data_IF_150473658293
#
_entry.id   IF_150473658293
#
_cell.length_a   1.000
_cell.length_b   1.000
_cell.length_c   1.000
_cell.angle_alpha   90.00
_cell.angle_beta   90.00
_cell.angle_gamma   90.00
#
_symmetry.space_group_name_H-M   'P 1'
#
loop_
_entity.id
_entity.type
_entity.pdbx_description
1 polymer ?
#
# COMPACT_ATOMS: atom_id res chain seq x y z
N UNK A 1 -70.52 -43.33 -22.39
CA UNK A 1 -69.56 -41.97 -21.41
C UNK A 1 -67.98 -42.58 -21.39
N UNK A 2 -67.25 -41.31 -22.14
CA UNK A 2 -65.82 -41.66 -22.07
C UNK A 2 -65.22 -40.86 -21.00
N UNK A 3 -64.45 -41.13 -20.70
CA UNK A 3 -63.57 -40.41 -19.69
C UNK A 3 -61.95 -40.10 -19.73
N UNK A 4 -62.22 -39.09 -20.17
CA UNK A 4 -60.48 -38.25 -20.68
C UNK A 4 -59.68 -37.80 -19.72
N UNK A 5 -59.19 -38.60 -19.91
CA UNK A 5 -57.35 -38.29 -18.85
C UNK A 5 -56.77 -37.42 -18.82
N UNK A 6 -56.25 -36.14 -18.81
CA UNK A 6 -55.40 -35.12 -18.85
C UNK A 6 -53.95 -35.49 -18.18
N UNK A 7 -53.43 -35.89 -18.92
CA UNK A 7 -51.55 -35.56 -18.34
C UNK A 7 -51.19 -34.25 -18.19
N UNK A 8 -51.14 -34.23 -16.61
CA UNK A 8 -49.72 -32.69 -16.17
C UNK A 8 -48.69 -32.87 -16.33
N UNK A 9 -48.23 -32.75 -17.82
CA UNK A 9 -46.48 -32.13 -17.79
C UNK A 9 -45.99 -31.27 -16.80
N UNK A 10 -45.28 -31.89 -15.67
CA UNK A 10 -44.56 -31.05 -14.95
C UNK A 10 -43.07 -30.59 -15.37
N UNK A 11 -42.88 -29.42 -16.11
CA UNK A 11 -41.50 -29.36 -16.15
C UNK A 11 -40.77 -28.78 -15.19
N UNK A 12 -39.82 -29.50 -14.66
CA UNK A 12 -39.28 -29.54 -13.76
C UNK A 12 -37.76 -28.33 -13.85
N UNK A 13 -37.99 -26.97 -13.86
CA UNK A 13 -36.61 -25.94 -14.41
C UNK A 13 -35.22 -26.50 -13.47
N UNK A 14 -34.73 -26.71 -14.04
CA UNK A 14 -33.16 -27.30 -13.45
C UNK A 14 -32.72 -26.05 -13.33
N UNK A 15 -32.15 -25.20 -12.21
CA UNK A 15 -31.24 -23.69 -11.95
C UNK A 15 -30.27 -24.62 -11.27
N UNK A 16 -29.48 -24.08 -12.73
CA UNK A 16 -27.98 -24.73 -12.46
C UNK A 16 -27.13 -23.40 -11.40
N UNK A 17 -26.73 -23.78 -10.56
CA UNK A 17 -25.65 -22.63 -9.80
C UNK A 17 -25.09 -22.09 -10.69
N UNK A 18 -25.13 -20.87 -10.85
CA UNK A 18 -24.25 -19.71 -11.51
C UNK A 18 -22.87 -19.95 -10.59
N UNK A 19 -21.77 -20.46 -10.96
CA UNK A 19 -20.82 -20.16 -10.21
C UNK A 19 -20.11 -18.80 -10.72
N UNK A 20 -19.96 -18.17 -9.37
CA UNK A 20 -18.94 -16.88 -9.51
C UNK A 20 -17.87 -17.05 -9.99
N UNK A 21 -17.58 -16.23 -10.99
CA UNK A 21 -16.06 -16.34 -11.80
C UNK A 21 -15.47 -15.92 -10.96
N UNK A 22 -14.57 -16.46 -10.23
CA UNK A 22 -13.40 -15.55 -9.84
C UNK A 22 -12.82 -14.96 -10.48
N UNK A 23 -12.32 -13.32 -10.91
CA UNK A 23 -11.40 -13.18 -11.54
C UNK A 23 -10.42 -13.35 -11.49
N UNK A 24 -9.60 -14.12 -12.44
CA UNK A 24 -8.38 -14.91 -12.65
C UNK A 24 -7.73 -13.96 -13.05
N UNK A 25 -6.46 -13.64 -11.67
CA UNK A 25 -5.55 -12.51 -12.32
C UNK A 25 -4.72 -12.95 -13.53
N UNK A 26 -4.65 -12.08 -14.73
CA UNK A 26 -4.72 -12.01 -16.04
C UNK A 26 -2.84 -12.55 -16.11
N UNK A 27 -2.30 -13.30 -16.84
CA UNK A 27 -1.22 -14.32 -17.04
C UNK A 27 -0.27 -13.08 -16.79
N UNK A 28 -0.37 -11.99 -17.68
CA UNK A 28 0.50 -10.77 -17.42
C UNK A 28 0.94 -10.38 -16.09
N UNK A 29 -0.35 -10.14 -15.21
CA UNK A 29 -0.32 -9.58 -14.55
C UNK A 29 0.45 -10.22 -13.52
N UNK A 30 0.19 -11.50 -13.71
CA UNK A 30 0.68 -12.89 -12.13
C UNK A 30 2.14 -12.79 -12.43
N UNK A 31 2.74 -12.72 -13.95
CA UNK A 31 4.21 -12.64 -14.70
C UNK A 31 4.90 -11.23 -13.63
N UNK A 32 4.28 -10.04 -13.98
CA UNK A 32 4.89 -9.13 -13.85
C UNK A 32 5.01 -8.96 -12.29
N UNK A 33 3.90 -9.29 -11.15
CA UNK A 33 4.06 -9.69 -10.29
C UNK A 33 5.47 -10.39 -9.01
N UNK A 34 5.61 -11.84 -9.93
CA UNK A 34 6.14 -12.51 -9.80
C UNK A 34 7.56 -12.24 -9.92
N UNK A 35 7.93 -10.99 -11.12
CA UNK A 35 9.33 -10.37 -11.45
C UNK A 35 9.77 -9.50 -10.26
N UNK A 36 8.24 -8.83 -9.87
CA UNK A 36 8.54 -7.68 -8.71
C UNK A 36 8.88 -8.26 -7.51
N UNK A 37 8.32 -9.43 -7.24
CA UNK A 37 8.44 -10.29 -5.69
C UNK A 37 9.92 -11.39 -5.89
N UNK A 38 10.25 -11.17 -6.79
CA UNK A 38 11.65 -12.44 -7.36
C UNK A 38 12.80 -11.39 -6.78
N UNK A 39 13.02 -9.97 -7.95
CA UNK A 39 13.54 -8.99 -7.55
C UNK A 39 14.17 -8.41 -6.12
N UNK A 40 13.47 -8.18 -5.27
CA UNK A 40 13.53 -7.83 -4.18
C UNK A 40 13.64 -9.07 -2.99
N UNK A 41 13.10 -10.29 -3.54
CA UNK A 41 13.46 -11.56 -2.42
C UNK A 41 14.36 -12.02 -1.80
N UNK A 42 15.63 -11.71 -2.26
CA UNK A 42 16.78 -12.09 -1.63
C UNK A 42 17.96 -10.66 -1.27
N UNK A 43 17.16 -9.99 -1.67
CA UNK A 43 18.01 -8.23 -0.91
C UNK A 43 17.37 -8.18 0.78
N UNK A 44 18.69 -8.14 1.48
CA UNK A 44 18.43 -7.94 2.76
C UNK A 44 18.23 -6.39 2.87
N UNK A 45 19.07 -5.51 2.28
CA UNK A 45 18.58 -4.20 2.63
C UNK A 45 18.81 -3.48 0.95
N UNK A 46 17.97 -2.32 1.20
CA UNK A 46 17.38 -1.24 -0.21
C UNK A 46 17.67 -0.56 -0.07
N UNK A 47 18.45 0.62 -0.50
CA UNK A 47 18.10 1.93 -1.24
C UNK A 47 17.77 2.30 -2.09
N UNK A 48 17.23 3.71 -2.29
CA UNK A 48 16.61 4.13 -3.23
C UNK A 48 16.37 5.77 -3.11
N UNK A 49 16.46 6.83 -3.95
CA UNK A 49 16.26 7.94 -3.84
C UNK A 49 14.44 7.93 -3.87
N UNK A 50 13.77 8.87 -3.42
CA UNK A 50 12.42 9.28 -3.88
C UNK A 50 11.83 10.44 -4.01
N UNK A 51 10.96 10.33 -4.76
CA UNK A 51 10.02 11.39 -5.22
C UNK A 51 8.76 11.25 -4.39
N UNK A 52 8.27 11.94 -3.40
CA UNK A 52 6.68 11.70 -3.56
C UNK A 52 5.87 12.97 -3.50
N UNK A 53 4.75 12.78 -4.13
CA UNK A 53 3.93 14.03 -4.30
C UNK A 53 2.35 13.16 -3.99
N UNK A 54 2.06 14.43 -2.93
CA UNK A 54 0.66 14.32 -2.49
C UNK A 54 -0.23 15.55 -3.40
N UNK A 55 -1.48 14.66 -3.60
CA UNK A 55 -1.88 15.55 -4.81
C UNK A 55 -4.08 15.28 -3.81
N UNK A 56 -4.09 16.86 -3.78
CA UNK A 56 -5.58 16.71 -3.13
C UNK A 56 -6.25 18.10 -3.33
N UNK A 57 -7.97 17.91 -3.56
CA UNK A 57 -8.21 18.66 -4.30
C UNK A 57 -8.73 20.17 -3.61
N UNK A 58 -8.43 20.27 -2.57
CA UNK A 58 -8.38 21.33 -1.06
C UNK A 58 -7.01 21.81 -1.02
N UNK A 59 -5.62 21.05 -1.14
CA UNK A 59 -4.86 21.63 -0.55
C UNK A 59 -3.42 21.77 -1.48
N UNK A 60 -3.96 21.08 -3.29
CA UNK A 60 -3.11 21.33 -4.31
C UNK A 60 -2.29 20.07 -4.21
N UNK A 61 -0.99 20.23 -5.00
CA UNK A 61 -0.12 19.26 -5.40
C UNK A 61 1.26 19.68 -4.20
N UNK A 62 1.58 18.59 -3.42
CA UNK A 62 2.63 19.00 -2.10
C UNK A 62 3.64 17.80 -2.93
N UNK A 63 5.22 18.58 -3.28
CA UNK A 63 5.84 17.66 -3.40
C UNK A 63 7.47 17.53 -2.70
N UNK A 64 7.89 16.06 -2.19
CA UNK A 64 8.89 16.04 -1.24
C UNK A 64 9.96 15.35 -1.52
N UNK A 65 11.38 15.14 -1.36
CA UNK A 65 11.65 13.78 -2.25
C UNK A 65 13.43 13.72 -1.13
N UNK A 66 14.02 12.53 -1.11
CA UNK A 66 14.84 12.51 -0.30
C UNK A 66 15.59 10.65 -0.51
N UNK A 67 15.99 10.28 0.69
CA UNK A 67 16.34 9.02 0.47
C UNK A 67 15.47 7.59 1.61
N UNK A 68 15.37 6.80 0.76
CA UNK A 68 14.91 5.61 1.60
C UNK A 68 15.90 4.25 1.74
N UNK A 69 15.70 3.74 2.66
CA UNK A 69 16.66 2.47 3.38
C UNK A 69 15.52 1.92 3.76
N UNK A 70 15.43 0.13 3.07
CA UNK A 70 15.24 -0.82 3.73
C UNK A 70 16.22 -1.87 4.34
N UNK A 71 15.60 -2.40 5.43
CA UNK A 71 16.32 -3.69 5.89
C UNK A 71 15.36 -4.68 6.07
N UNK A 72 15.52 -5.74 5.94
CA UNK A 72 14.75 -6.88 6.15
C UNK A 72 14.93 -7.66 7.20
N UNK A 73 13.85 -7.95 8.50
CA UNK A 73 12.57 -8.38 8.13
C UNK A 73 12.05 -6.64 8.48
N UNK A 74 11.23 -5.88 7.97
CA UNK A 74 10.02 -4.96 8.58
C UNK A 74 10.68 -3.79 8.86
N UNK A 75 11.87 -3.41 8.87
CA UNK A 75 12.82 -2.03 9.05
C UNK A 75 12.71 -1.09 8.01
N UNK A 76 12.68 -0.31 7.96
CA UNK A 76 12.70 1.05 7.32
C UNK A 76 13.01 2.35 7.88
N UNK A 77 14.11 3.01 7.05
CA UNK A 77 14.05 4.89 7.52
C UNK A 77 13.98 5.64 5.87
N UNK A 78 12.91 7.02 6.28
CA UNK A 78 12.84 7.49 5.16
C UNK A 78 13.31 8.78 5.84
N UNK A 79 14.42 9.14 4.36
CA UNK A 79 14.96 10.44 5.13
C UNK A 79 14.18 11.81 3.83
N UNK A 80 13.89 12.70 4.57
CA UNK A 80 13.17 13.72 3.72
C UNK A 80 14.50 15.01 3.38
N UNK A 81 14.54 15.19 1.97
CA UNK A 81 15.52 16.18 2.42
C UNK A 81 15.06 17.58 1.77
N UNK A 82 13.89 17.64 1.01
CA UNK A 82 13.56 18.83 1.12
C UNK A 82 11.70 18.36 0.46
N UNK A 83 10.80 19.56 0.45
CA UNK A 83 11.80 20.91 1.13
C UNK A 83 12.15 21.02 2.34
N UNK A 84 11.37 20.33 2.93
CA UNK A 84 11.70 20.20 4.73
C UNK A 84 12.44 19.18 4.94
N UNK A 85 13.74 18.94 6.10
CA UNK A 85 13.65 17.79 6.85
C UNK A 85 12.55 16.79 7.44
N UNK A 86 12.60 15.68 7.38
CA UNK A 86 11.53 14.92 8.04
C UNK A 86 12.35 13.84 8.15
N UNK A 87 12.14 12.97 9.47
CA UNK A 87 12.77 11.69 9.31
C UNK A 87 11.30 10.41 9.99
N UNK A 88 11.13 9.75 9.08
CA UNK A 88 10.38 8.28 9.14
C UNK A 88 10.85 7.08 9.43
N UNK A 89 10.84 6.67 10.80
CA UNK A 89 11.80 5.18 10.62
C UNK A 89 11.10 4.63 11.38
N UNK A 90 11.08 3.04 10.86
CA UNK A 90 10.62 1.69 11.76
C UNK A 90 11.45 0.83 12.03
N UNK A 91 11.45 0.67 13.08
CA UNK A 91 12.34 -1.14 13.75
C UNK A 91 11.65 -2.02 13.45
N UNK A 92 10.61 -2.24 13.09
CA UNK A 92 9.64 -3.13 12.75
C UNK A 92 8.65 -3.48 13.44
N UNK A 93 8.12 -2.75 14.68
CA UNK A 93 8.29 -2.92 16.33
C UNK A 93 7.31 -1.33 16.18
N UNK A 94 7.72 -0.53 15.99
CA UNK A 94 7.66 0.34 16.80
C UNK A 94 7.78 1.48 14.96
N UNK A 95 7.34 2.82 14.88
CA UNK A 95 7.28 4.12 13.90
C UNK A 95 7.56 4.94 15.03
N UNK A 96 8.07 6.31 14.08
CA UNK A 96 8.62 8.10 14.76
C UNK A 96 9.08 8.37 13.72
N UNK A 97 7.70 9.30 13.94
CA UNK A 97 8.29 10.51 12.80
C UNK A 97 8.36 11.68 13.43
N UNK A 98 9.72 12.00 12.87
CA UNK A 98 10.32 13.07 13.47
C UNK A 98 10.53 14.46 12.62
N UNK A 99 9.97 15.58 13.05
CA UNK A 99 9.73 17.21 12.28
C UNK A 99 10.70 17.80 13.16
N UNK A 100 12.31 18.10 12.65
CA UNK A 100 12.75 19.03 13.54
C UNK A 100 12.70 20.26 13.81
N UNK A 101 12.05 21.24 12.70
CA UNK A 101 11.38 22.45 12.88
C UNK A 101 10.05 22.46 14.08
N UNK A 102 9.47 21.70 14.31
CA UNK A 102 8.53 21.26 15.49
C UNK A 102 9.03 20.89 16.58
N UNK A 103 10.19 21.11 16.57
CA UNK A 103 10.39 20.13 18.03
C UNK A 103 9.92 18.84 18.54
N UNK A 104 9.45 17.96 17.59
CA UNK A 104 8.55 17.09 18.20
C UNK A 104 8.87 15.57 17.52
N UNK A 105 8.59 14.55 17.84
CA UNK A 105 8.57 13.46 17.54
C UNK A 105 7.04 12.71 17.93
N UNK A 106 6.91 12.12 17.08
CA UNK A 106 5.23 11.18 16.88
C UNK A 106 6.05 9.96 16.94
N UNK A 107 5.73 8.69 18.06
CA UNK A 107 5.77 7.84 18.65
C UNK A 107 4.88 6.76 18.23
N UNK A 108 4.46 5.86 17.93
CA UNK A 108 3.24 4.84 17.85
C UNK A 108 4.05 3.23 17.59
N UNK A 109 3.25 2.34 17.84
CA UNK A 109 3.27 0.85 17.47
C UNK A 109 3.00 0.37 16.16
N UNK A 110 3.53 -0.36 15.43
CA UNK A 110 3.49 -0.61 13.62
C UNK A 110 2.14 -0.90 13.69
N UNK A 111 1.50 -1.79 14.45
CA UNK A 111 0.20 -2.72 14.04
C UNK A 111 -0.98 -1.38 14.36
N UNK A 112 -0.71 -0.02 15.01
CA UNK A 112 -1.78 0.69 15.55
C UNK A 112 -1.15 1.96 14.13
N UNK A 113 -0.25 1.97 13.98
CA UNK A 113 0.07 2.96 13.03
C UNK A 113 -1.23 2.67 11.34
N UNK A 114 -1.46 3.67 11.55
CA UNK A 114 -2.44 3.57 9.79
C UNK A 114 -1.92 4.45 8.71
N UNK A 115 -0.54 4.03 8.95
CA UNK A 115 0.58 4.95 8.34
C UNK A 115 0.28 4.80 6.64
N UNK A 116 -0.18 4.83 6.04
CA UNK A 116 -0.26 5.08 3.94
C UNK A 116 1.23 3.95 3.76
N UNK A 117 2.44 4.16 4.07
CA UNK A 117 3.42 3.51 3.57
C UNK A 117 3.65 2.04 4.03
N UNK A 118 2.23 1.73 4.47
CA UNK A 118 1.36 0.24 4.82
C UNK A 118 2.19 -0.69 3.09
N UNK A 119 1.69 -0.32 2.53
CA UNK A 119 1.75 -0.97 0.45
C UNK A 119 3.34 -0.60 0.42
N UNK A 120 4.02 -0.15 0.82
CA UNK A 120 5.50 -0.62 0.50
C UNK A 120 6.21 -1.40 1.39
N UNK A 121 5.36 -2.13 2.57
CA UNK A 121 5.72 -3.58 2.81
C UNK A 121 6.28 -4.68 2.76
N UNK A 122 5.93 -5.07 0.83
CA UNK A 122 6.50 -5.52 -0.24
C UNK A 122 7.95 -5.24 0.32
N UNK A 123 8.50 -3.90 0.08
CA UNK A 123 9.92 -3.98 0.50
C UNK A 123 10.84 -4.15 1.25
N UNK A 124 9.70 -4.17 2.20
CA UNK A 124 10.50 -4.45 3.48
C UNK A 124 10.33 -6.32 3.92
N UNK A 125 9.72 -7.11 2.63
CA UNK A 125 9.65 -8.27 2.65
C UNK A 125 8.80 -9.11 3.85
N UNK A 126 7.89 -8.34 4.55
CA UNK A 126 7.06 -8.77 5.44
C UNK A 126 5.48 -9.18 4.54
N UNK A 127 5.64 -9.05 3.26
CA UNK A 127 4.00 -9.02 2.98
C UNK A 127 4.49 -9.61 1.19
N UNK A 128 3.55 -10.15 0.47
CA UNK A 128 3.47 -10.44 -0.69
C UNK A 128 1.96 -9.74 -1.30
N UNK A 129 2.45 -9.18 -2.75
CA UNK A 129 1.18 -8.97 -3.52
C UNK A 129 0.09 -9.48 -3.45
N UNK A 130 0.04 -10.88 -3.40
CA UNK A 130 -1.04 -12.03 -3.15
C UNK A 130 -2.06 -11.79 -1.86
N UNK A 131 -0.95 -10.98 -0.85
CA UNK A 131 -1.24 -10.77 0.72
C UNK A 131 -2.23 -9.78 0.67
N UNK A 132 -1.65 -8.69 -0.03
CA UNK A 132 -1.68 -7.58 0.15
C UNK A 132 -3.23 -7.37 -0.71
N UNK A 133 -3.16 -7.76 -1.71
CA UNK A 133 -4.20 -7.45 -2.88
C UNK A 133 -5.44 -8.42 -2.95
N UNK A 134 -6.51 -7.55 -2.77
CA UNK A 134 -7.48 -8.64 -3.04
C UNK A 134 -7.97 -8.76 -4.29
N UNK A 135 -7.42 -8.09 -5.38
CA UNK A 135 -7.09 -8.79 -6.93
C UNK A 135 -6.03 -7.61 -7.30
N UNK A 136 -5.24 -8.24 -8.35
CA UNK A 136 -4.53 -7.99 -8.90
C UNK A 136 -4.58 -7.89 -10.62
N UNK A 137 -4.30 -7.15 -11.00
CA UNK A 137 -4.71 -7.18 -12.75
C UNK A 137 -3.57 -6.03 -13.33
N UNK A 138 -3.64 -5.75 -14.87
CA UNK A 138 -3.01 -4.89 -15.45
C UNK A 138 -4.00 -3.71 -15.42
N UNK A 139 -3.46 -2.35 -15.50
CA UNK A 139 -3.92 -0.85 -15.22
C UNK A 139 -3.86 -0.84 -16.85
N UNK A 140 -5.08 -0.15 -17.24
CA UNK A 140 -5.08 0.67 -18.46
C UNK A 140 -4.30 2.26 -18.08
N UNK A 141 -3.69 2.13 -17.40
CA UNK A 141 -2.97 3.81 -17.24
C UNK A 141 -1.51 3.40 -17.96
N UNK A 142 -0.85 4.76 -19.07
CA UNK A 142 -0.21 4.54 -19.27
C UNK A 142 1.28 4.79 -18.18
N UNK A 143 2.44 3.92 -18.73
CA UNK A 143 3.37 3.93 -17.43
C UNK A 143 3.92 5.53 -17.82
N UNK A 144 4.20 5.83 -16.41
CA UNK A 144 5.42 6.97 -16.66
C UNK A 144 6.96 6.83 -17.26
N UNK A 145 7.60 5.29 -17.35
CA UNK A 145 9.11 5.26 -18.42
C UNK A 145 8.87 4.19 -18.96
N UNK A 146 9.27 4.18 -20.51
CA UNK A 146 8.80 3.34 -21.72
C UNK A 146 9.63 2.35 -21.13
N UNK A 147 8.69 1.39 -21.51
CA UNK A 147 8.72 -0.80 -21.43
C UNK A 147 8.33 -0.90 -20.25
N UNK A 148 7.72 0.09 -18.89
CA UNK A 148 7.07 -0.47 -17.73
C UNK A 148 6.19 -1.05 -18.00
N UNK A 149 5.23 -1.38 -17.05
CA UNK A 149 3.61 -1.73 -17.25
C UNK A 149 2.79 -1.50 -15.95
N UNK A 150 1.90 -1.23 -15.82
CA UNK A 150 1.01 -0.76 -14.24
C UNK A 150 0.28 -1.80 -13.67
N UNK A 151 0.63 -2.45 -12.85
CA UNK A 151 -0.86 -3.55 -11.89
C UNK A 151 -1.08 -2.48 -11.22
N UNK A 152 -2.38 -2.87 -11.13
CA UNK A 152 -3.41 -2.61 -10.07
C UNK A 152 -4.11 -3.07 -8.96
N UNK A 153 -3.70 -2.83 -7.84
CA UNK A 153 -3.93 -3.25 -6.74
C UNK A 153 -5.22 -3.27 -6.13
N UNK A 154 -6.50 -3.61 -5.68
CA UNK A 154 -7.21 -3.31 -4.99
C UNK A 154 -6.72 -4.04 -3.24
N UNK A 155 -6.69 -3.31 -2.80
CA UNK A 155 -6.28 -4.14 -1.24
C UNK A 155 -7.38 -4.67 -0.80
N UNK A 156 -6.71 -5.75 0.04
CA UNK A 156 -7.67 -6.52 0.82
C UNK A 156 -8.10 -5.93 2.43
N UNK A 157 -9.34 -5.08 2.32
CA UNK A 157 -10.05 -4.17 3.39
C UNK A 157 -9.92 -5.41 3.93
N UNK A 158 -9.82 -4.79 5.47
CA UNK A 158 -10.18 -5.41 6.83
C UNK A 158 -12.06 -5.04 6.38
N UNK A 159 -12.37 -6.27 6.71
CA UNK A 159 -13.69 -6.95 6.71
C UNK A 159 -14.27 -5.09 7.75
N UNK A 160 -15.09 -4.51 7.27
CA UNK A 160 -15.48 -3.06 8.15
C UNK A 160 -16.29 -3.90 9.09
N UNK A 161 -15.66 -4.11 10.54
CA UNK A 161 -16.92 -3.92 11.48
C UNK A 161 -18.07 -3.21 11.40
N UNK A 162 -19.08 -4.02 11.35
CA UNK A 162 -20.09 -3.02 11.00
C UNK A 162 -20.17 -2.01 11.36
N UNK A 163 -20.86 -1.02 11.15
CA UNK A 163 -20.88 0.57 11.97
C UNK A 163 -22.16 0.56 12.30
N UNK A 164 -21.52 0.40 13.58
CA UNK A 164 -22.31 0.41 14.90
C UNK A 164 -23.51 2.23 14.39
N UNK A 165 -25.07 1.60 14.87
CA UNK A 165 -25.90 2.72 13.94
C UNK A 165 -25.33 4.05 14.76
N UNK A 166 -25.62 5.01 13.53
CA UNK A 166 -25.94 6.30 13.02
C UNK A 166 -25.95 7.07 14.69
N UNK A 167 -25.79 7.24 14.97
CA UNK A 167 -26.05 8.35 16.22
C UNK A 167 -24.95 8.80 17.25
N UNK A 168 -23.73 8.53 16.94
CA UNK A 168 -22.30 8.94 17.53
C UNK A 168 -21.96 10.08 16.74
N UNK A 169 -22.26 11.41 16.82
CA UNK A 169 -21.52 12.20 16.06
C UNK A 169 -19.84 12.42 16.32
N UNK A 170 -19.51 11.70 17.76
CA UNK A 170 -18.11 11.01 17.05
C UNK A 170 -17.25 10.34 15.99
N UNK A 171 -18.48 9.38 15.87
CA UNK A 171 -17.48 8.53 14.77
C UNK A 171 -17.56 9.23 13.53
N UNK A 172 -18.01 10.17 13.24
CA UNK A 172 -18.30 11.28 11.96
C UNK A 172 -16.61 12.20 11.72
N UNK A 173 -15.97 11.80 13.34
CA UNK A 173 -14.88 12.24 12.70
C UNK A 173 -13.37 11.28 12.77
N UNK A 174 -13.45 10.13 12.68
CA UNK A 174 -13.06 9.06 12.37
C UNK A 174 -11.73 9.22 10.89
N UNK A 175 -10.33 8.91 10.89
CA UNK A 175 -9.71 9.88 9.91
C UNK A 175 -10.59 8.57 9.39
N UNK A 176 -10.08 9.19 7.59
CA UNK A 176 -10.73 8.69 6.76
C UNK A 176 -9.31 7.96 6.09
N UNK A 177 -8.39 8.19 6.86
CA UNK A 177 -6.95 7.73 6.46
C UNK A 177 -6.58 5.52 6.43
N UNK A 178 -7.49 5.43 7.05
CA UNK A 178 -7.39 3.70 6.65
C UNK A 178 -7.86 3.09 5.39
N UNK A 179 -8.84 3.42 4.63
CA UNK A 179 -9.18 3.02 3.59
C UNK A 179 -8.48 4.01 1.91
N UNK A 180 -7.36 2.80 1.27
CA UNK A 180 -7.03 2.87 -0.35
C UNK A 180 -8.14 2.22 -0.99
N UNK A 181 -8.79 3.21 -2.12
CA UNK A 181 -9.08 2.49 -2.83
C UNK A 181 -8.65 1.70 -3.84
N UNK A 182 -7.25 1.92 -4.34
CA UNK A 182 -6.63 1.24 -4.82
C UNK A 182 -5.34 1.92 -4.98
N UNK A 183 -4.08 0.53 -5.53
CA UNK A 183 -2.47 0.63 -5.39
C UNK A 183 -2.17 0.65 -6.47
N UNK A 184 -1.35 1.50 -7.49
CA UNK A 184 -0.81 1.28 -8.75
C UNK A 184 0.55 0.92 -8.48
N UNK A 185 1.18 0.30 -9.12
CA UNK A 185 2.47 -0.06 -8.91
C UNK A 185 2.97 -0.30 -10.25
N UNK A 186 4.01 0.67 -10.56
CA UNK A 186 4.58 0.82 -12.48
C UNK A 186 5.92 0.18 -11.81
N UNK A 187 5.87 -1.00 -12.82
CA UNK A 187 7.16 -1.92 -12.83
C UNK A 187 7.86 -2.16 -14.31
N UNK A 188 8.83 -2.53 -14.05
CA UNK A 188 9.85 -2.82 -15.44
C UNK A 188 9.33 -4.44 -15.37
N UNK A 189 8.31 -5.29 -16.18
CA UNK A 189 8.57 -6.05 -16.05
C UNK A 189 9.74 -7.58 -16.42
N UNK A 190 10.60 -7.27 -17.22
CA UNK A 190 12.30 -7.45 -17.06
C UNK A 190 12.85 -7.82 -15.76
N UNK A 191 13.05 -7.03 -15.36
CA UNK A 191 13.95 -6.68 -14.44
C UNK A 191 13.31 -6.89 -13.07
N UNK A 192 11.80 -7.11 -13.21
CA UNK A 192 11.28 -6.65 -11.94
C UNK A 192 11.30 -5.09 -11.14
N UNK A 193 12.01 -4.24 -11.84
CA UNK A 193 12.34 -2.96 -10.60
C UNK A 193 11.31 -2.49 -10.35
N UNK A 194 10.52 -1.59 -9.05
CA UNK A 194 9.91 -0.51 -8.78
C UNK A 194 10.09 0.88 -9.19
N UNK A 195 9.34 1.15 -10.40
CA UNK A 195 9.51 2.24 -10.62
C UNK A 195 8.42 3.82 -10.11
N UNK A 196 7.17 3.29 -9.43
CA UNK A 196 6.57 3.89 -8.92
C UNK A 196 5.48 3.40 -8.11
N UNK A 197 4.87 3.75 -7.39
CA UNK A 197 4.14 3.32 -6.19
C UNK A 197 2.73 4.68 -6.40
N UNK A 198 1.55 4.50 -6.69
CA UNK A 198 0.89 5.51 -6.30
C UNK A 198 -0.65 4.85 -5.86
N UNK A 199 -1.16 5.54 -4.43
CA UNK A 199 -1.78 5.60 -3.26
C UNK A 199 -3.29 6.03 -4.32
N UNK A 200 -4.28 5.56 -4.18
CA UNK A 200 -5.40 6.44 -4.57
C UNK A 200 -6.46 5.90 -3.04
N UNK A 201 -6.81 7.15 -2.26
CA UNK A 201 -7.59 7.55 -1.10
C UNK A 201 -9.23 8.24 -1.51
N UNK A 202 -9.98 7.52 -0.73
CA UNK A 202 -11.18 8.41 -1.16
C UNK A 202 -11.25 9.84 -0.77
N UNK A 203 -12.11 9.79 -1.86
CA UNK A 203 -12.03 12.30 -2.41
C UNK A 203 -11.05 12.34 -2.93
N UNK A 204 -10.48 11.41 -3.67
CA UNK A 204 -9.41 12.13 -5.06
C UNK A 204 -8.28 12.14 -4.26
N UNK A 205 -7.89 12.35 -3.03
CA UNK A 205 -6.45 12.09 -2.78
C UNK A 205 -5.41 10.96 -3.31
N UNK A 206 -4.30 11.48 -3.67
CA UNK A 206 -3.09 10.70 -4.41
C UNK A 206 -2.31 11.06 -3.84
N UNK A 207 -1.46 9.67 -3.53
CA UNK A 207 0.13 9.76 -3.16
C UNK A 207 1.07 9.04 -4.11
N UNK A 208 1.63 9.88 -4.72
CA UNK A 208 2.78 9.10 -5.43
C UNK A 208 3.92 8.79 -4.92
N UNK A 209 4.99 7.78 -4.84
CA UNK A 209 6.07 7.77 -4.60
C UNK A 209 6.71 7.19 -6.20
N UNK A 210 7.87 8.25 -6.59
CA UNK A 210 8.43 7.60 -7.78
C UNK A 210 9.84 7.07 -7.22
N UNK A 211 10.41 6.13 -7.53
CA UNK A 211 11.75 5.82 -7.02
C UNK A 211 12.84 5.69 -8.25
N UNK A 212 13.34 6.00 -7.55
CA UNK A 212 15.72 6.18 -9.00
C UNK A 212 16.18 5.69 -8.14
N UNK A 213 17.41 4.77 -8.80
CA UNK A 213 18.69 4.63 -7.82
C UNK A 213 18.99 3.68 -6.87
N UNK A 214 18.08 2.29 -7.27
CA UNK A 214 18.25 1.33 -6.48
C UNK A 214 19.30 0.93 -6.24
N UNK A 215 20.06 0.02 -5.00
CA UNK A 215 21.12 -0.24 -4.90
C UNK A 215 20.62 -1.43 -3.77
N UNK A 216 20.82 -2.70 -3.88
CA UNK A 216 20.76 -3.78 -3.00
C UNK A 216 21.57 -4.48 -2.25
N UNK A 217 21.37 -4.48 -1.17
CA UNK A 217 22.77 -5.08 -0.61
C UNK A 217 23.98 -4.42 0.33
N UNK A 218 23.80 -3.25 0.34
CA UNK A 218 24.34 -2.47 1.26
C UNK A 218 24.59 -2.71 2.44
N UNK A 219 26.12 -2.81 2.81
CA UNK A 219 26.26 -2.37 4.47
C UNK A 219 25.60 -1.90 5.18
N UNK A 220 24.23 -1.62 5.47
CA UNK A 220 23.85 -0.67 6.58
C UNK A 220 23.53 -1.40 7.62
N UNK A 221 24.02 -0.24 9.10
CA UNK A 221 24.05 -0.53 10.61
C UNK A 221 22.85 -0.68 10.95
N UNK A 222 22.69 -1.15 11.62
CA UNK A 222 21.41 -1.53 12.73
C UNK A 222 21.01 -0.23 13.36
N UNK A 223 21.59 0.80 13.41
CA UNK A 223 21.58 1.61 14.53
C UNK A 223 20.77 2.67 13.32
N UNK A 224 20.84 2.88 11.69
CA UNK A 224 20.35 3.50 11.08
C UNK A 224 18.98 3.15 11.09
N UNK A 225 18.56 2.33 11.93
CA UNK A 225 16.82 2.04 12.48
C UNK A 225 16.25 1.95 13.57
N UNK A 226 17.16 3.15 14.44
CA UNK A 226 16.58 3.22 15.25
C UNK A 226 16.67 4.80 16.15
N UNK A 227 15.54 5.78 16.29
CA UNK A 227 15.57 6.81 16.82
C UNK A 227 15.82 7.07 17.62
N UNK A 228 16.95 8.12 18.07
CA UNK A 228 17.08 8.64 19.32
C UNK A 228 16.96 9.94 19.17
N UNK A 229 15.66 10.57 20.37
CA UNK A 229 15.47 11.64 20.21
C UNK A 229 16.89 12.98 20.38
N UNK A 230 16.47 13.69 20.10
CA UNK A 230 17.97 14.67 20.39
C UNK A 230 17.25 15.58 21.12
N UNK A 231 18.32 16.34 22.52
CA UNK A 231 18.21 17.14 23.55
C UNK A 231 16.94 17.77 23.15
N UNK A 232 15.95 18.21 23.93
CA UNK A 232 14.77 19.07 23.77
C UNK A 232 13.74 18.52 22.66
N UNK A 233 13.88 17.84 22.33
CA UNK A 233 12.62 16.91 21.63
C UNK A 233 11.56 16.24 22.54
N UNK A 234 10.45 16.92 22.31
CA UNK A 234 8.83 15.84 22.74
C UNK A 234 8.36 14.85 21.97
N UNK A 235 8.51 13.85 22.81
CA UNK A 235 7.73 12.77 22.77
C UNK A 235 6.04 12.55 22.75
N UNK A 236 5.71 12.77 21.70
CA UNK A 236 4.26 12.57 21.36
C UNK A 236 3.86 11.35 20.98
N UNK A 237 3.10 10.29 22.12
CA UNK A 237 2.69 8.71 21.42
C UNK A 237 1.03 9.09 20.72
N UNK A 238 0.75 8.71 19.49
CA UNK A 238 -0.42 8.28 19.02
C UNK A 238 -1.04 7.84 19.68
N UNK A 239 -2.25 8.64 19.94
CA UNK A 239 -3.37 7.48 20.52
C UNK A 239 -4.04 6.08 19.94
N UNK A 240 -4.26 5.56 20.89
CA UNK A 240 -4.37 3.96 20.76
C UNK A 240 -6.12 4.11 20.00
#
# INVERSE_FOLDING_TARGET
MKRTSVFLIASVLAIAPLKAARADVSPRAAATARALEARYHDAKTLQAIFLERYSDSRQGLQTESGKVYFSRPGRMRWEYESPEQKLFISDGKTVWFYIPSDHTVTRAAIKESTDWRTPLALLTGKAKLSQLCQTLDMSSEAPGARGNVVLRCLPRGEKAKPKAAADDLEASIAPVEDQFDEVLLEVNPESGELADVRVVQPGGIELEYRFGNWQENLPLTESLFHFQAPAGVAIVEQPK
#
